data_IF_002155311466
#
_entry.id   IF_002155311466
#
_cell.length_a   1.000
_cell.length_b   1.000
_cell.length_c   1.000
_cell.angle_alpha   90.00
_cell.angle_beta   90.00
_cell.angle_gamma   90.00
#
_symmetry.space_group_name_H-M   'P 1'
#
loop_
_entity.id
_entity.type
_entity.pdbx_description
1 polymer ?
#
# COMPACT_ATOMS: atom_id res chain seq x y z
N UNK A 1 -15.25 -59.51 -27.56
CA UNK A 1 -15.61 -58.27 -27.35
C UNK A 1 -15.16 -57.27 -26.43
N UNK A 2 -14.16 -56.45 -26.86
CA UNK A 2 -12.96 -55.52 -25.56
C UNK A 2 -14.04 -54.09 -25.01
N UNK A 3 -14.68 -54.25 -23.48
CA UNK A 3 -15.44 -53.00 -23.12
C UNK A 3 -14.40 -52.57 -22.39
N UNK A 4 -13.81 -51.50 -23.50
CA UNK A 4 -12.81 -50.42 -22.76
C UNK A 4 -13.38 -49.38 -21.54
N UNK A 5 -13.47 -49.74 -20.50
CA UNK A 5 -13.71 -48.53 -19.54
C UNK A 5 -12.64 -47.22 -19.72
N UNK A 6 -13.16 -45.87 -20.25
CA UNK A 6 -12.68 -44.88 -19.92
C UNK A 6 -12.97 -43.96 -18.45
N UNK A 7 -11.86 -44.05 -17.54
CA UNK A 7 -12.09 -43.20 -16.44
C UNK A 7 -11.77 -42.04 -17.05
N UNK A 8 -12.58 -40.92 -16.55
CA UNK A 8 -12.97 -39.43 -16.59
C UNK A 8 -12.30 -39.23 -15.18
N UNK A 9 -10.79 -38.51 -15.40
CA UNK A 9 -10.44 -37.77 -14.55
C UNK A 9 -10.69 -36.42 -14.58
N UNK A 10 -11.92 -36.36 -13.47
CA UNK A 10 -12.53 -35.13 -13.47
C UNK A 10 -11.40 -34.04 -12.49
N UNK A 11 -10.68 -33.80 -13.30
CA UNK A 11 -9.75 -32.69 -12.51
C UNK A 11 -10.64 -31.30 -11.80
N UNK A 12 -10.95 -31.52 -10.15
CA UNK A 12 -10.94 -30.61 -9.50
C UNK A 12 -9.96 -29.48 -9.49
N UNK A 13 -10.43 -28.28 -10.14
CA UNK A 13 -9.85 -26.82 -10.59
C UNK A 13 -10.36 -26.25 -8.87
N UNK A 14 -9.67 -26.44 -8.17
CA UNK A 14 -9.20 -25.74 -6.69
C UNK A 14 -9.52 -24.18 -6.68
N UNK A 15 -10.72 -23.75 -7.13
CA UNK A 15 -10.76 -22.53 -7.06
C UNK A 15 -10.00 -21.69 -5.79
N UNK A 16 -8.71 -21.51 -6.18
CA UNK A 16 -8.18 -20.76 -4.99
C UNK A 16 -8.57 -19.40 -4.84
N UNK A 17 -9.50 -19.37 -3.87
CA UNK A 17 -9.74 -17.74 -3.66
C UNK A 17 -8.61 -17.12 -3.37
N UNK A 18 -7.87 -16.68 -4.21
CA UNK A 18 -6.69 -15.18 -3.81
C UNK A 18 -6.91 -14.44 -3.50
N UNK A 19 -6.59 -14.64 -2.08
CA UNK A 19 -6.76 -13.44 -0.94
C UNK A 19 -6.23 -12.22 -1.67
N UNK A 20 -6.69 -11.26 -1.68
CA UNK A 20 -6.17 -10.15 -2.50
C UNK A 20 -7.17 -8.94 -2.69
N UNK A 21 -6.24 -7.77 -3.58
CA UNK A 21 -7.17 -6.37 -3.39
C UNK A 21 -8.75 -6.46 -4.07
N UNK A 22 -9.40 -5.87 -3.91
CA UNK A 22 -10.88 -5.56 -4.35
C UNK A 22 -11.19 -4.38 -4.68
N UNK A 23 -11.66 -3.71 -5.63
CA UNK A 23 -12.02 -2.01 -6.04
C UNK A 23 -13.56 -2.46 -5.67
N UNK A 24 -14.23 -1.00 -5.68
CA UNK A 24 -15.22 -1.07 -4.62
C UNK A 24 -16.65 -1.15 -5.65
N UNK A 25 -16.37 -2.43 -6.47
CA UNK A 25 -17.08 -3.47 -7.22
C UNK A 25 -17.11 -4.53 -6.83
N UNK A 26 -15.90 -4.96 -6.15
CA UNK A 26 -15.45 -6.16 -5.12
C UNK A 26 -14.96 -7.14 -6.69
N UNK A 27 -14.55 -6.40 -7.67
CA UNK A 27 -13.65 -7.17 -8.55
C UNK A 27 -12.02 -6.96 -8.33
N UNK A 28 -11.42 -8.22 -8.68
CA UNK A 28 -10.31 -8.72 -8.11
C UNK A 28 -9.50 -7.57 -8.93
N UNK A 29 -8.16 -6.93 -8.06
CA UNK A 29 -7.38 -5.67 -8.15
C UNK A 29 -5.74 -6.42 -8.01
N UNK A 30 -5.26 -6.43 -9.50
CA UNK A 30 -3.83 -7.24 -9.46
C UNK A 30 -2.79 -6.52 -8.24
N UNK A 31 -1.97 -6.96 -7.89
CA UNK A 31 -1.14 -6.48 -7.20
C UNK A 31 -0.21 -5.61 -8.06
N UNK A 32 0.31 -4.96 -7.64
CA UNK A 32 1.58 -3.70 -8.51
C UNK A 32 2.98 -2.74 -7.26
N UNK A 33 3.80 -2.03 -8.15
CA UNK A 33 4.68 -1.82 -7.07
C UNK A 33 3.99 -1.02 -5.71
N UNK A 34 3.26 -0.19 -6.13
CA UNK A 34 2.59 0.51 -4.66
C UNK A 34 1.23 -0.27 -4.73
N UNK A 35 0.87 -1.65 -4.48
CA UNK A 35 0.21 -2.40 -4.03
C UNK A 35 0.08 -3.75 -3.86
N UNK A 36 0.53 -4.74 -2.50
CA UNK A 36 0.84 -5.38 -2.46
C UNK A 36 0.04 -6.68 -1.60
N UNK A 37 0.17 -8.06 -1.54
CA UNK A 37 -0.82 -9.12 -0.58
C UNK A 37 0.05 -10.26 -0.55
N UNK A 38 0.06 -10.75 0.83
CA UNK A 38 0.18 -11.66 1.39
C UNK A 38 -0.12 -12.40 1.55
N UNK A 39 -1.15 -13.43 1.65
CA UNK A 39 -2.87 -13.97 1.67
C UNK A 39 -3.69 -12.35 2.37
N UNK A 40 -4.26 -12.68 3.51
CA UNK A 40 -5.32 -11.48 3.61
C UNK A 40 -4.45 -10.37 4.50
N UNK A 41 -3.00 -10.31 4.30
CA UNK A 41 -2.35 -8.88 4.37
C UNK A 41 -1.99 -8.22 3.33
N UNK A 42 -2.78 -7.17 3.55
CA UNK A 42 -2.66 -6.34 2.02
C UNK A 42 -2.13 -4.68 2.16
N UNK A 43 -0.86 -4.76 1.62
CA UNK A 43 -0.50 -2.82 1.77
C UNK A 43 -0.42 -2.25 0.34
N UNK A 44 -1.25 -0.75 0.52
CA UNK A 44 -1.19 -0.24 -0.67
C UNK A 44 -0.23 1.51 -0.29
N UNK A 45 0.75 1.83 -0.86
CA UNK A 45 1.61 2.90 -0.51
C UNK A 45 1.01 4.35 -1.61
N UNK A 46 0.04 5.17 -0.92
CA UNK A 46 0.05 6.16 -1.83
C UNK A 46 0.55 7.28 -1.57
N UNK A 47 0.58 8.49 -3.07
CA UNK A 47 1.47 9.80 -2.58
C UNK A 47 0.00 10.91 -2.90
N UNK A 48 0.05 11.70 -1.68
CA UNK A 48 -1.03 13.06 -2.51
C UNK A 48 0.25 14.06 -1.82
N UNK A 49 -0.19 15.18 -2.59
CA UNK A 49 0.00 17.24 -2.64
C UNK A 49 -1.00 17.38 -1.44
N UNK A 50 -1.96 16.91 -0.73
CA UNK A 50 -2.91 17.38 0.27
C UNK A 50 -3.22 15.81 1.11
N UNK A 51 -2.51 15.85 2.34
CA UNK A 51 -2.53 14.98 3.24
C UNK A 51 -4.12 14.96 4.03
N UNK A 52 -4.23 16.41 4.04
CA UNK A 52 -5.55 17.04 4.91
C UNK A 52 -6.63 16.32 4.32
N UNK A 53 -7.14 16.85 3.02
CA UNK A 53 -8.59 16.77 2.13
C UNK A 53 -8.19 14.76 1.96
N UNK A 54 -6.95 14.49 1.49
CA UNK A 54 -6.53 13.02 1.42
C UNK A 54 -7.62 12.09 2.78
N UNK A 55 -6.95 12.70 3.83
CA UNK A 55 -7.82 12.05 5.42
C UNK A 55 -9.63 12.58 5.80
N UNK A 56 -9.83 14.29 5.22
CA UNK A 56 -10.99 14.08 5.13
C UNK A 56 -11.85 13.79 4.42
N UNK A 57 -11.21 13.08 2.95
CA UNK A 57 -12.18 12.39 2.40
C UNK A 57 -12.35 10.67 2.42
N UNK A 58 -11.58 10.23 2.94
CA UNK A 58 -11.38 8.96 3.91
C UNK A 58 -12.53 8.50 4.80
N UNK A 59 -12.06 9.47 5.75
CA UNK A 59 -13.28 9.33 7.19
C UNK A 59 -14.90 9.74 6.63
N UNK A 60 -15.27 9.93 5.15
CA UNK A 60 -16.75 10.01 4.55
C UNK A 60 -17.39 9.04 4.15
N UNK A 61 -18.47 8.69 4.46
CA UNK A 61 -18.79 7.75 4.26
C UNK A 61 -19.26 7.02 2.37
N UNK A 62 -19.02 5.90 1.98
CA UNK A 62 -18.79 5.31 0.39
C UNK A 62 -17.60 4.88 -0.06
N UNK A 63 -17.33 4.67 -1.09
CA UNK A 63 -16.14 4.94 -1.58
C UNK A 63 -15.32 6.07 -1.97
N UNK A 64 -14.36 6.50 -1.44
CA UNK A 64 -14.05 7.92 -1.36
C UNK A 64 -12.88 7.36 -2.93
N UNK A 65 -13.28 8.90 -3.20
CA UNK A 65 -11.87 9.29 -4.94
C UNK A 65 -10.62 10.44 -4.02
N UNK A 66 -10.11 9.67 -3.72
CA UNK A 66 -8.81 10.18 -3.20
C UNK A 66 -7.70 10.58 -3.87
N UNK A 67 -7.58 11.90 -3.21
CA UNK A 67 -6.60 12.73 -3.79
C UNK A 67 -4.97 12.46 -3.98
N UNK A 68 -4.78 11.78 -5.25
CA UNK A 68 -3.38 11.21 -5.30
C UNK A 68 -2.46 11.95 -6.56
N UNK A 69 -1.08 12.17 -5.66
CA UNK A 69 -0.27 12.77 -7.01
C UNK A 69 0.67 11.65 -7.47
N UNK A 70 1.31 12.64 -8.92
CA UNK A 70 2.60 11.42 -9.43
C UNK A 70 3.81 12.82 -10.07
N UNK A 71 2.97 13.79 -9.47
CA UNK A 71 4.09 14.68 -9.90
C UNK A 71 4.03 16.11 -8.34
N UNK A 72 5.09 16.88 -8.28
CA UNK A 72 5.44 17.97 -7.21
C UNK A 72 5.93 19.05 -8.03
N UNK A 73 5.77 20.27 -7.76
CA UNK A 73 6.52 21.31 -7.78
C UNK A 73 7.74 21.62 -6.78
N UNK A 74 8.95 22.11 -7.34
CA UNK A 74 9.69 22.31 -6.16
C UNK A 74 9.42 23.83 -5.11
N UNK A 75 8.87 23.77 -4.09
CA UNK A 75 8.42 24.66 -3.26
C UNK A 75 7.25 23.59 -2.48
N UNK A 76 6.78 22.69 -3.13
CA UNK A 76 5.73 21.92 -2.69
C UNK A 76 6.36 20.45 -1.52
N UNK A 77 4.97 20.08 -1.28
CA UNK A 77 5.17 18.69 0.07
C UNK A 77 4.56 17.47 -0.61
N UNK A 78 4.71 16.55 -0.91
CA UNK A 78 4.04 15.33 -0.77
C UNK A 78 4.28 14.01 0.33
N UNK A 79 2.91 14.02 1.03
CA UNK A 79 2.98 13.07 1.91
C UNK A 79 2.55 11.22 1.59
N UNK A 80 3.24 10.22 2.29
CA UNK A 80 3.07 8.76 1.92
C UNK A 80 1.75 9.12 2.65
N UNK A 81 0.42 7.67 2.48
CA UNK A 81 -0.43 7.51 2.89
C UNK A 81 -0.65 5.85 2.63
N UNK A 82 -0.92 5.05 3.62
CA UNK A 82 -0.40 4.00 3.57
C UNK A 82 -2.06 3.14 4.01
N UNK A 83 -2.27 2.58 3.17
CA UNK A 83 -3.77 2.04 2.92
C UNK A 83 -3.27 0.09 3.54
N UNK A 84 -3.98 -0.27 4.39
CA UNK A 84 -3.85 -1.44 4.75
C UNK A 84 -5.09 -2.74 4.70
N UNK A 85 -5.07 -3.80 4.56
CA UNK A 85 -6.00 -4.89 4.71
C UNK A 85 -5.64 -6.02 5.36
N UNK A 86 -6.51 -6.28 6.81
CA UNK A 86 -5.70 -6.75 7.31
C UNK A 86 -4.96 -7.06 8.22
N UNK A 87 -4.80 -7.91 9.31
CA UNK A 87 -3.73 -8.33 10.34
C UNK A 87 -3.94 -9.30 11.12
N UNK A 88 -2.84 -10.25 11.41
CA UNK A 88 -3.23 -11.03 12.32
C UNK A 88 -2.89 -10.12 13.50
N UNK A 89 -4.18 -10.84 14.67
CA UNK A 89 -4.56 -10.04 15.68
C UNK A 89 -3.57 -10.47 16.47
N UNK A 90 -3.03 -9.67 17.49
CA UNK A 90 -2.74 -10.44 18.99
C UNK A 90 -3.32 -11.33 19.81
N UNK A 91 -2.80 -11.17 21.00
CA UNK A 91 -3.77 -11.56 21.58
C UNK A 91 -4.20 -10.78 22.66
N UNK A 92 -4.68 -9.67 22.30
CA UNK A 92 -5.72 -8.46 22.71
C UNK A 92 -6.73 -8.33 21.59
N UNK A 93 -6.51 -9.12 20.03
CA UNK A 93 -7.00 -8.55 19.31
C UNK A 93 -6.86 -7.17 18.18
N UNK A 94 -5.47 -7.10 18.96
CA UNK A 94 -5.21 -5.81 17.71
C UNK A 94 -4.02 -6.21 17.10
N UNK A 95 -4.39 -5.05 16.01
CA UNK A 95 -2.47 -4.96 14.99
C UNK A 95 -1.42 -4.55 16.01
N UNK A 96 0.13 -5.40 15.37
CA UNK A 96 0.96 -4.98 15.28
C UNK A 96 1.44 -4.71 14.23
N UNK A 97 1.19 -3.67 13.54
CA UNK A 97 1.94 -3.26 11.99
C UNK A 97 2.79 -2.67 12.08
N UNK A 98 4.44 -1.99 11.61
CA UNK A 98 4.84 -1.32 11.29
C UNK A 98 5.10 -1.27 10.25
N UNK A 99 5.75 0.16 9.72
CA UNK A 99 6.22 0.81 8.65
C UNK A 99 7.89 0.80 8.49
N UNK A 100 8.21 0.76 7.66
CA UNK A 100 9.94 1.57 7.42
C UNK A 100 9.99 2.27 6.20
N UNK A 101 9.97 3.80 6.25
CA UNK A 101 10.33 4.23 4.66
C UNK A 101 11.50 4.76 4.91
N UNK A 102 11.71 4.41 3.20
CA UNK A 102 12.77 4.89 2.39
C UNK A 102 12.45 5.48 1.07
N UNK A 103 13.17 6.87 0.83
CA UNK A 103 13.39 7.80 -0.15
C UNK A 103 14.47 7.52 -0.49
N UNK A 104 14.23 7.20 -2.22
CA UNK A 104 15.17 7.16 -3.43
C UNK A 104 15.14 7.99 -4.21
N UNK A 105 16.22 8.90 -4.08
CA UNK A 105 16.13 10.22 -4.76
C UNK A 105 17.02 10.11 -6.76
N UNK A 106 16.75 10.51 -7.40
CA UNK A 106 16.72 10.61 -9.19
C UNK A 106 18.06 10.56 -9.23
N UNK A 107 19.12 10.70 -8.09
CA UNK A 107 20.80 10.53 -8.53
C UNK A 107 21.26 8.50 -7.60
N UNK A 108 20.43 8.06 -7.23
CA UNK A 108 19.88 6.81 -6.86
C UNK A 108 20.27 7.02 -5.15
N UNK A 109 20.84 8.23 -4.42
CA UNK A 109 21.37 8.16 -3.08
C UNK A 109 19.79 7.81 -2.20
N UNK A 110 19.91 7.27 -1.06
CA UNK A 110 19.05 6.76 -0.20
C UNK A 110 18.93 7.29 1.18
N UNK A 111 17.52 7.33 1.90
CA UNK A 111 17.43 8.29 2.92
C UNK A 111 16.59 7.42 3.63
N UNK A 112 16.84 6.99 4.91
CA UNK A 112 15.60 6.19 5.76
C UNK A 112 15.28 6.63 6.82
N UNK A 113 13.56 6.93 7.12
CA UNK A 113 12.77 7.74 8.12
C UNK A 113 12.58 7.10 8.62
N UNK A 114 13.24 5.45 9.84
CA UNK A 114 13.05 5.01 10.79
C UNK A 114 11.92 4.20 10.40
N UNK A 115 11.59 3.49 11.70
CA UNK A 115 10.51 2.65 11.54
C UNK A 115 9.42 3.22 12.48
N UNK A 116 8.12 3.49 12.49
CA UNK A 116 6.90 4.14 12.63
C UNK A 116 5.75 3.03 12.68
N UNK A 117 4.91 3.25 13.94
CA UNK A 117 3.16 2.12 13.71
C UNK A 117 2.58 2.41 12.53
N UNK A 118 2.13 1.98 12.02
CA UNK A 118 1.00 1.82 10.96
C UNK A 118 -0.28 1.49 11.75
N UNK A 119 -0.38 0.65 12.66
CA UNK A 119 -1.67 0.05 13.13
C UNK A 119 -1.37 -0.56 14.65
N UNK A 120 -2.02 -0.24 15.71
CA UNK A 120 -1.77 -0.58 17.08
C UNK A 120 -3.73 -1.15 17.10
N UNK A 121 -4.53 -0.77 16.24
CA UNK A 121 -5.90 -0.63 16.66
C UNK A 121 -6.09 -1.96 16.69
N UNK A 122 -7.64 -2.24 16.74
CA UNK A 122 -7.94 -3.67 16.55
C UNK A 122 -8.03 -4.35 15.19
N UNK A 123 -7.73 -5.06 14.80
CA UNK A 123 -7.44 -5.91 13.53
C UNK A 123 -8.95 -5.36 12.42
N UNK A 124 -8.53 -4.77 10.98
CA UNK A 124 -9.93 -4.98 10.77
C UNK A 124 -10.58 -6.28 10.08
N UNK A 125 -12.08 -5.67 10.03
CA UNK A 125 -12.69 -7.26 9.45
C UNK A 125 -12.26 -7.71 8.02
N UNK A 126 -12.44 -9.09 7.51
CA UNK A 126 -11.99 -9.50 6.64
C UNK A 126 -12.94 -8.02 5.36
N UNK A 127 -12.23 -7.82 4.39
CA UNK A 127 -12.67 -7.27 3.27
C UNK A 127 -12.68 -5.63 3.27
N UNK A 128 -12.51 -5.60 5.16
CA UNK A 128 -12.06 -3.72 5.34
C UNK A 128 -10.88 -3.25 5.02
N UNK A 129 -10.40 -2.26 4.63
CA UNK A 129 -9.56 -1.64 3.85
C UNK A 129 -8.92 -0.40 5.02
N UNK A 130 -8.16 -0.77 5.72
CA UNK A 130 -8.43 0.58 6.90
C UNK A 130 -6.67 1.58 6.12
N UNK A 131 -6.84 3.11 6.87
CA UNK A 131 -5.84 3.96 6.75
C UNK A 131 -4.76 3.72 7.74
N UNK A 132 -3.25 3.91 7.72
CA UNK A 132 -2.34 3.70 8.26
C UNK A 132 -2.14 5.09 9.49
N UNK A 133 -1.54 5.05 10.45
CA UNK A 133 -1.71 6.21 11.49
C UNK A 133 0.00 6.63 10.63
N UNK A 134 0.47 6.27 10.10
CA UNK A 134 2.29 6.37 9.59
C UNK A 134 1.83 7.12 9.07
N UNK A 135 2.43 8.78 8.60
CA UNK A 135 2.88 9.28 7.39
C UNK A 135 4.50 10.33 7.27
N UNK A 136 4.96 10.17 6.51
CA UNK A 136 6.06 10.93 6.33
C UNK A 136 5.44 11.35 4.87
N UNK A 137 6.38 13.12 5.15
CA UNK A 137 5.77 14.15 4.20
C UNK A 137 7.55 14.68 4.18
N UNK A 138 7.76 14.67 2.71
CA UNK A 138 8.42 15.35 2.26
C UNK A 138 8.63 16.91 1.77
N UNK A 139 9.55 17.79 1.92
CA UNK A 139 8.85 19.29 1.31
C UNK A 139 10.34 18.72 -0.12
N UNK A 140 10.06 19.00 -1.26
CA UNK A 140 10.83 19.57 -2.12
C UNK A 140 11.09 20.63 -2.54
N UNK A 141 12.35 21.27 -1.77
CA UNK A 141 13.01 22.32 -2.01
C UNK A 141 13.83 22.14 -3.33
N UNK A 142 14.34 24.20 -3.21
CA UNK A 142 14.69 24.33 -5.08
C UNK A 142 16.36 24.02 -5.04
N UNK A 143 16.66 23.52 -4.21
CA UNK A 143 18.46 22.54 -3.57
C UNK A 143 18.00 21.03 -3.89
N UNK A 144 17.11 20.70 -3.94
CA UNK A 144 16.89 18.82 -4.42
C UNK A 144 16.77 18.87 -5.77
N UNK A 145 17.32 17.91 -6.32
CA UNK A 145 17.35 17.72 -8.02
C UNK A 145 15.99 18.03 -8.16
N UNK A 146 15.25 18.00 -9.82
CA UNK A 146 14.51 17.78 -9.99
C UNK A 146 14.47 16.23 -10.81
N UNK A 147 13.46 15.54 -10.77
CA UNK A 147 13.67 13.91 -11.71
C UNK A 147 12.71 12.79 -10.81
N UNK A 148 13.11 11.82 -10.92
CA UNK A 148 12.26 10.78 -10.13
C UNK A 148 12.37 10.50 -8.70
N UNK A 149 11.70 10.39 -7.58
CA UNK A 149 11.72 10.01 -6.53
C UNK A 149 10.77 9.09 -6.24
N UNK A 150 11.67 7.68 -5.75
CA UNK A 150 11.02 6.64 -5.03
C UNK A 150 10.75 6.37 -3.76
N UNK A 151 9.32 6.25 -3.13
CA UNK A 151 9.38 6.09 -1.76
C UNK A 151 8.72 4.53 -2.08
N UNK A 152 9.80 3.92 -0.90
CA UNK A 152 9.32 2.64 -0.72
C UNK A 152 9.27 2.64 0.55
N UNK A 153 7.97 1.34 1.00
CA UNK A 153 7.66 0.76 2.74
C UNK A 153 7.65 -0.37 2.65
N UNK A 154 8.31 -0.62 3.79
CA UNK A 154 8.89 -2.31 4.16
C UNK A 154 7.73 -2.14 5.32
N UNK A 155 6.51 -2.66 5.36
CA UNK A 155 5.26 -3.05 6.38
C UNK A 155 5.58 -4.55 6.92
N UNK A 156 5.86 -4.77 7.71
CA UNK A 156 5.55 -5.48 8.46
C UNK A 156 4.27 -5.70 10.14
N UNK A 157 3.91 -7.31 9.24
CA UNK A 157 3.10 -7.68 10.73
C UNK A 157 3.93 -8.49 11.93
N UNK A 158 3.94 -7.56 12.91
CA UNK A 158 5.03 -8.37 13.64
C UNK A 158 4.53 -9.56 14.23
N UNK A 159 2.61 -9.96 14.63
CA UNK A 159 2.40 -10.86 14.97
C UNK A 159 2.35 -12.39 14.44
N UNK A 160 2.37 -11.58 12.59
CA UNK A 160 2.15 -12.76 11.48
C UNK A 160 3.67 -13.06 11.09
N UNK A 161 4.73 -11.87 11.61
CA UNK A 161 6.04 -12.02 11.01
C UNK A 161 5.88 -12.18 9.73
N UNK A 162 5.51 -10.99 8.85
CA UNK A 162 5.19 -11.15 7.18
C UNK A 162 5.57 -10.10 6.97
N UNK A 163 6.14 -9.29 6.01
CA UNK A 163 6.96 -8.39 5.35
C UNK A 163 6.52 -8.22 3.88
N UNK A 164 5.76 -6.93 3.19
CA UNK A 164 5.46 -6.54 2.35
C UNK A 164 5.81 -5.61 1.93
N UNK A 165 6.84 -5.49 1.10
CA UNK A 165 7.50 -3.75 0.44
C UNK A 165 6.95 -3.64 -0.78
N UNK A 166 6.39 -2.34 -0.57
CA UNK A 166 5.58 -1.67 -1.86
C UNK A 166 6.91 -0.08 -2.28
N UNK A 167 6.35 0.41 -3.31
CA UNK A 167 6.83 1.52 -3.43
C UNK A 167 6.00 2.32 -4.62
N UNK A 168 6.17 3.41 -4.28
CA UNK A 168 5.05 4.59 -5.31
C UNK A 168 6.11 6.02 -5.51
N UNK A 169 6.59 6.11 -6.66
CA UNK A 169 7.24 7.29 -7.39
C UNK A 169 6.31 8.43 -7.91
N UNK A 170 7.04 9.48 -7.47
CA UNK A 170 6.82 11.04 -8.17
C UNK A 170 8.01 11.62 -8.34
N UNK A 171 7.66 12.84 -9.60
CA UNK A 171 8.53 13.73 -10.33
C UNK A 171 8.76 14.87 -9.64
N UNK A 172 9.69 15.59 -9.09
CA UNK A 172 9.96 16.51 -9.08
C UNK A 172 10.12 17.51 -10.23
N UNK A 173 9.36 18.91 -10.17
CA UNK A 173 9.33 19.27 -11.35
C UNK A 173 10.06 20.74 -10.79
N UNK A 174 10.78 21.54 -11.54
CA UNK A 174 10.67 22.71 -11.52
C UNK A 174 9.36 23.74 -12.04
N UNK A 175 9.06 24.30 -11.34
CA UNK A 175 8.04 25.88 -10.80
C UNK A 175 8.29 26.30 -12.49
N UNK A 176 7.56 25.95 -13.45
CA UNK A 176 7.63 27.44 -14.57
C UNK A 176 7.64 28.52 -14.22
N UNK A 177 8.82 28.99 -14.53
CA UNK A 177 9.24 30.18 -14.63
C UNK A 177 8.65 30.64 -15.60
#
# INVERSE_FOLDING_TARGET
MKRRLLLAAVLMCSFQTIAGWKDGNGRPVPDSDARKSSGDFGVQLVLTGDAKTFRDTWNRPGTPILPTTKTVQRGESVSTMLLFAGCKPGKDGRCNVDVKYRLISPNGSSDDFGTTPVSRRAAPKPGITELGDSVVTLEFNYEEPAGRYVFVATVTDRVANKTIEVSAQVTAKDKWV
#
